data_IF_323058113402
#
_entry.id   IF_323058113402
#
_cell.length_a   1.000
_cell.length_b   1.000
_cell.length_c   1.000
_cell.angle_alpha   90.00
_cell.angle_beta   90.00
_cell.angle_gamma   90.00
#
_symmetry.space_group_name_H-M   'P 1'
#
loop_
_entity.id
_entity.type
_entity.pdbx_description
1 polymer ?
#
# COMPACT_ATOMS: atom_id res chain seq x y z
N UNK A 1 19.51 11.12 -10.36
CA UNK A 1 17.91 10.48 -10.06
C UNK A 1 17.07 11.68 -10.25
N UNK A 2 16.41 11.89 -11.44
CA UNK A 2 15.31 12.59 -11.74
C UNK A 2 14.06 12.61 -10.70
N UNK A 3 13.55 13.37 -10.16
CA UNK A 3 12.33 13.39 -9.41
C UNK A 3 11.18 14.33 -10.52
N UNK A 4 9.89 13.25 -10.59
CA UNK A 4 8.53 13.30 -11.36
C UNK A 4 7.43 13.33 -10.68
N UNK A 5 6.89 14.27 -11.20
CA UNK A 5 5.50 14.31 -11.09
C UNK A 5 4.45 13.49 -11.43
N UNK A 6 4.04 12.30 -11.87
CA UNK A 6 2.77 11.85 -12.31
C UNK A 6 1.74 11.92 -11.86
N UNK A 7 0.64 12.22 -12.76
CA UNK A 7 -0.66 11.95 -12.41
C UNK A 7 -1.45 10.62 -12.99
N UNK A 8 -1.57 10.12 -11.77
CA UNK A 8 -2.05 8.93 -12.72
C UNK A 8 -2.79 8.11 -11.44
N UNK A 9 -3.19 7.04 -11.74
CA UNK A 9 -3.89 5.76 -10.70
C UNK A 9 -2.54 5.04 -10.35
N UNK A 10 -2.94 5.26 -9.04
CA UNK A 10 -1.27 4.60 -8.23
C UNK A 10 -1.29 2.95 -8.11
N UNK A 11 -2.34 2.39 -8.67
CA UNK A 11 -2.35 0.82 -8.66
C UNK A 11 -1.73 0.55 -10.00
N UNK A 12 -1.44 1.05 -10.84
CA UNK A 12 -0.71 0.83 -12.48
C UNK A 12 0.71 1.32 -12.71
N UNK A 13 0.91 1.75 -11.54
CA UNK A 13 2.64 2.06 -11.37
C UNK A 13 3.13 0.75 -11.38
N UNK A 14 4.28 0.78 -12.54
CA UNK A 14 5.44 -0.32 -13.05
C UNK A 14 6.39 0.10 -11.82
N UNK A 15 6.51 -0.04 -11.11
CA UNK A 15 7.97 0.23 -10.01
C UNK A 15 7.74 -0.53 -9.12
N UNK A 16 8.98 -0.80 -8.53
CA UNK A 16 9.85 -1.46 -7.27
C UNK A 16 8.42 -1.81 -6.10
N UNK A 17 8.18 -0.72 -5.40
CA UNK A 17 7.32 -0.33 -4.55
C UNK A 17 6.57 0.96 -4.71
N UNK A 18 5.17 1.07 -4.43
CA UNK A 18 4.40 1.84 -4.08
C UNK A 18 3.59 2.66 -2.55
N UNK A 19 3.45 3.64 -2.64
CA UNK A 19 3.20 4.04 -1.08
C UNK A 19 1.97 3.93 -0.71
N UNK A 20 1.47 3.06 0.25
CA UNK A 20 -0.03 3.32 1.03
C UNK A 20 -0.40 4.47 1.88
N UNK A 21 -0.91 5.66 1.68
CA UNK A 21 -1.97 5.60 3.18
C UNK A 21 -2.79 5.17 3.49
N UNK A 22 -2.15 4.28 5.00
CA UNK A 22 -2.81 3.46 5.81
C UNK A 22 -3.66 3.76 6.97
N UNK A 23 -4.08 3.19 7.81
CA UNK A 23 -4.24 3.53 8.70
C UNK A 23 -3.76 2.13 10.13
N UNK A 24 -3.25 2.98 11.86
CA UNK A 24 -2.51 1.68 12.39
C UNK A 24 -2.92 0.50 11.95
N UNK A 25 -3.48 0.08 11.83
CA UNK A 25 -4.52 -1.14 12.02
C UNK A 25 -3.75 -1.95 10.62
N UNK A 26 -3.40 -1.33 9.55
CA UNK A 26 -3.11 -1.93 8.36
C UNK A 26 -4.15 -2.04 7.49
N UNK A 27 -5.36 -2.10 8.12
CA UNK A 27 -6.76 -2.51 7.66
C UNK A 27 -7.21 -1.61 6.26
N UNK A 28 -8.26 -2.47 5.55
CA UNK A 28 -8.72 -1.79 3.85
C UNK A 28 -9.65 -0.43 4.40
N UNK A 29 -9.43 0.73 3.83
CA UNK A 29 -10.74 2.37 4.20
C UNK A 29 -10.58 1.95 3.02
N UNK A 30 -11.35 3.43 2.98
CA UNK A 30 -11.75 4.36 1.63
C UNK A 30 -10.19 4.76 0.77
N UNK A 31 -10.91 5.99 -0.67
CA UNK A 31 -9.48 5.93 -1.14
C UNK A 31 -8.76 5.51 -1.83
N UNK A 32 -7.37 5.44 -1.43
CA UNK A 32 -6.42 4.80 -2.29
C UNK A 32 -6.19 3.58 -1.70
N UNK A 33 -6.02 3.97 -0.34
CA UNK A 33 -5.95 2.42 0.24
C UNK A 33 -6.94 1.06 -0.26
N UNK A 34 -8.50 1.79 -0.19
CA UNK A 34 -8.98 1.05 -0.86
C UNK A 34 -8.74 0.44 -1.90
N UNK A 35 -8.27 1.66 -3.12
CA UNK A 35 -8.48 1.02 -4.53
C UNK A 35 -6.84 0.13 -4.36
N UNK A 36 -5.99 0.33 -3.67
CA UNK A 36 -4.45 -0.62 -3.49
C UNK A 36 -5.54 -2.28 -3.54
N UNK A 37 -6.22 -2.36 -2.24
CA UNK A 37 -6.93 -2.96 -1.76
C UNK A 37 -7.56 -4.09 -2.54
N UNK A 38 -8.19 -3.74 -3.54
CA UNK A 38 -9.03 -4.02 -4.73
C UNK A 38 -8.44 -4.56 -5.37
N UNK A 39 -7.01 -3.64 -6.32
CA UNK A 39 -6.18 -3.91 -7.31
C UNK A 39 -5.16 -5.16 -6.91
N UNK A 40 -4.80 -4.71 -5.73
CA UNK A 40 -3.71 -6.70 -5.19
C UNK A 40 -4.94 -7.51 -4.49
N UNK A 41 -5.47 -7.17 -4.35
CA UNK A 41 -6.45 -8.51 -4.12
C UNK A 41 -6.74 -8.47 -2.73
N UNK A 42 -8.17 -8.31 -2.11
CA UNK A 42 -8.58 -7.73 -0.96
C UNK A 42 -8.02 -8.99 0.19
N UNK A 43 -7.84 -10.44 -0.22
CA UNK A 43 -7.64 -11.94 0.57
C UNK A 43 -6.63 -11.77 1.13
N UNK A 44 -5.74 -11.56 0.18
CA UNK A 44 -3.95 -12.02 0.12
C UNK A 44 -3.01 -10.74 0.80
N UNK A 45 -3.63 -9.37 0.40
CA UNK A 45 -2.74 -8.34 0.82
C UNK A 45 -3.56 -7.65 2.69
N UNK A 46 -5.00 -8.69 2.88
CA UNK A 46 -5.27 -8.34 4.30
C UNK A 46 -4.77 -9.42 5.18
N UNK A 47 -4.38 -10.69 4.63
CA UNK A 47 -4.05 -11.28 5.62
C UNK A 47 -2.10 -11.89 5.47
N UNK A 48 -1.54 -10.26 4.78
CA UNK A 48 -0.27 -9.71 5.36
C UNK A 48 -0.16 -8.76 5.63
N UNK A 49 -1.07 -7.96 6.00
CA UNK A 49 -1.33 -6.98 6.54
C UNK A 49 -1.61 -7.43 8.26
N UNK A 50 -2.69 -8.22 8.50
CA UNK A 50 -2.34 -8.81 9.45
C UNK A 50 -1.17 -9.18 9.99
N UNK A 51 -0.21 -9.61 9.73
CA UNK A 51 0.96 -10.15 10.12
C UNK A 51 1.93 -9.17 10.59
N UNK A 52 1.81 -7.80 10.25
CA UNK A 52 2.53 -6.74 10.60
C UNK A 52 1.77 -5.41 10.71
N UNK A 53 0.60 -5.76 11.09
CA UNK A 53 -0.39 -4.64 11.91
C UNK A 53 0.34 -5.15 13.49
N UNK A 54 -0.53 -4.14 14.40
CA UNK A 54 -0.53 -2.66 14.42
C UNK A 54 0.71 -1.54 14.23
N UNK A 55 0.85 -0.82 13.27
CA UNK A 55 2.19 0.21 13.20
C UNK A 55 1.64 1.28 14.01
N UNK A 56 2.74 2.50 14.08
CA UNK A 56 2.16 3.33 14.86
C UNK A 56 2.29 4.49 14.26
N UNK A 57 1.27 5.56 14.09
CA UNK A 57 1.68 6.90 13.76
C UNK A 57 3.17 7.12 13.32
N UNK A 58 3.08 7.23 12.22
CA UNK A 58 4.60 7.89 11.35
C UNK A 58 5.41 6.50 11.43
N UNK A 59 5.38 5.35 11.63
CA UNK A 59 5.01 4.14 11.42
C UNK A 59 4.93 3.40 9.89
N UNK A 60 5.70 2.72 9.26
CA UNK A 60 5.42 1.60 8.10
C UNK A 60 5.72 0.55 8.19
N UNK A 61 5.29 -0.48 7.24
CA UNK A 61 5.26 -1.43 7.10
C UNK A 61 5.41 -2.57 5.27
N UNK A 62 5.88 -3.25 5.43
CA UNK A 62 6.16 -3.41 4.02
C UNK A 62 5.42 -4.86 3.66
N UNK A 63 4.42 -4.89 2.46
CA UNK A 63 4.15 -6.98 2.00
C UNK A 63 4.22 -6.80 0.52
N UNK A 64 4.20 -7.93 0.32
CA UNK A 64 4.23 -8.22 -1.64
C UNK A 64 3.06 -7.11 -2.21
N UNK A 65 3.82 -7.15 -3.47
CA UNK A 65 2.45 -6.12 -4.19
C UNK A 65 1.47 -6.88 -4.94
N UNK A 66 1.61 -8.33 -4.89
CA UNK A 66 0.44 -9.30 -4.93
C UNK A 66 0.66 -8.96 -6.46
N UNK A 67 -0.99 -8.67 -6.66
CA UNK A 67 -1.73 -8.50 -8.45
C UNK A 67 -1.40 -7.16 -8.96
N UNK A 68 -0.83 -6.22 -7.82
CA UNK A 68 -0.11 -5.36 -8.55
C UNK A 68 1.18 -5.06 -9.79
N UNK A 69 0.94 -4.65 -10.63
CA UNK A 69 2.33 -4.54 -11.08
C UNK A 69 3.64 -4.02 -10.08
N UNK A 70 3.14 -3.17 -9.09
CA UNK A 70 4.52 -3.41 -8.41
C UNK A 70 4.88 -3.99 -7.35
N UNK A 71 6.09 -4.14 -7.26
CA UNK A 71 6.57 -5.44 -6.54
C UNK A 71 6.31 -5.48 -4.64
N UNK A 72 6.14 -4.21 -4.73
CA UNK A 72 5.79 -4.21 -2.93
C UNK A 72 4.82 -3.00 -3.09
N UNK A 73 4.59 -3.08 -1.56
CA UNK A 73 3.70 -1.75 -0.95
C UNK A 73 4.16 -1.99 0.56
N UNK A 74 4.31 -0.33 0.53
CA UNK A 74 4.79 0.23 1.96
C UNK A 74 3.52 0.76 2.70
N UNK A 75 3.03 -0.31 2.93
CA UNK A 75 2.00 0.75 4.02
C UNK A 75 2.46 2.16 5.09
N UNK A 76 2.12 3.08 5.15
CA UNK A 76 2.64 4.37 5.93
C UNK A 76 1.56 4.54 6.49
N UNK A 77 1.36 4.81 8.06
CA UNK A 77 0.39 5.60 8.97
C UNK A 77 0.95 7.43 9.10
N UNK A 78 -0.10 7.98 8.31
CA UNK A 78 0.03 9.67 8.51
C UNK A 78 -0.62 9.98 9.95
N UNK A 79 0.19 11.08 10.11
CA UNK A 79 -0.76 11.77 11.90
C UNK A 79 -2.49 11.72 11.33
#
# INVERSE_FOLDING_TARGET
>A
MPFSIVRQDITKMQVDAIVNAANTELEMGGGVCGAIFQAAGVTALRAACRKVAPIPTGGAALTPGFNLPAKYIIHAAGP
#
